data_IF_199180147921
#
_entry.id   IF_199180147921
#
_cell.length_a   1.000
_cell.length_b   1.000
_cell.length_c   1.000
_cell.angle_alpha   90.00
_cell.angle_beta   90.00
_cell.angle_gamma   90.00
#
_symmetry.space_group_name_H-M   'P 1'
#
loop_
_entity.id
_entity.type
_entity.pdbx_description
1 polymer ?
#
# COMPACT_ATOMS: atom_id res chain seq x y z
N UNK A 1 -58.48 29.91 -43.94
CA UNK A 1 -57.84 29.00 -42.76
C UNK A 1 -56.02 29.07 -42.95
N UNK A 2 -55.69 30.12 -42.45
CA UNK A 2 -53.82 30.38 -42.27
C UNK A 2 -53.53 31.32 -41.51
N UNK A 3 -54.47 31.45 -40.37
CA UNK A 3 -54.01 32.31 -39.17
C UNK A 3 -53.18 31.07 -38.21
N UNK A 4 -53.18 29.82 -37.73
CA UNK A 4 -52.98 28.72 -36.80
C UNK A 4 -51.00 28.25 -37.29
N UNK A 5 -50.96 28.43 -37.91
CA UNK A 5 -49.05 27.81 -38.83
C UNK A 5 -48.33 28.54 -38.18
N UNK A 6 -48.42 30.09 -37.72
CA UNK A 6 -47.48 30.87 -37.43
C UNK A 6 -47.23 30.52 -36.08
N UNK A 7 -48.31 30.67 -34.55
CA UNK A 7 -48.00 30.67 -33.54
C UNK A 7 -47.59 29.05 -33.09
N UNK A 8 -47.79 28.21 -34.02
CA UNK A 8 -46.88 27.14 -33.35
C UNK A 8 -45.54 27.01 -33.84
N UNK A 9 -45.05 27.29 -34.75
CA UNK A 9 -43.66 27.03 -35.24
C UNK A 9 -43.20 28.32 -33.74
N UNK A 10 -43.73 29.23 -33.49
CA UNK A 10 -43.13 30.27 -32.65
C UNK A 10 -42.76 29.47 -31.06
N UNK A 11 -43.97 28.66 -30.42
CA UNK A 11 -44.10 27.75 -29.21
C UNK A 11 -42.86 27.14 -29.50
N UNK A 12 -43.01 26.58 -30.50
CA UNK A 12 -42.05 24.88 -30.86
C UNK A 12 -40.70 25.44 -30.46
N UNK A 13 -40.42 26.73 -31.59
CA UNK A 13 -38.97 27.60 -31.33
C UNK A 13 -38.56 28.14 -29.76
N UNK A 14 -39.56 28.84 -28.92
CA UNK A 14 -39.03 29.10 -27.80
C UNK A 14 -39.34 27.82 -27.07
N UNK A 15 -39.61 26.72 -26.93
CA UNK A 15 -39.66 25.28 -26.28
C UNK A 15 -38.25 25.19 -26.64
N UNK A 16 -37.67 24.85 -27.43
CA UNK A 16 -36.23 24.61 -27.71
C UNK A 16 -35.41 25.11 -27.69
N UNK A 17 -35.62 26.30 -27.71
CA UNK A 17 -34.39 27.40 -26.90
C UNK A 17 -34.51 27.09 -25.52
N UNK A 18 -35.57 27.03 -24.71
CA UNK A 18 -35.93 26.69 -23.34
C UNK A 18 -34.93 25.59 -22.73
N UNK A 19 -35.35 24.36 -23.65
CA UNK A 19 -34.76 23.06 -23.07
C UNK A 19 -33.47 23.00 -23.74
N UNK A 20 -32.52 23.87 -24.56
CA UNK A 20 -31.26 24.01 -24.84
C UNK A 20 -30.89 24.73 -23.65
N UNK A 21 -31.26 25.29 -23.29
CA UNK A 21 -30.67 26.98 -21.79
C UNK A 21 -30.60 25.85 -20.74
N UNK A 22 -31.48 24.98 -20.10
CA UNK A 22 -31.56 23.72 -19.33
C UNK A 22 -30.56 23.23 -19.78
N UNK A 23 -30.03 22.28 -20.80
CA UNK A 23 -29.09 21.60 -20.76
C UNK A 23 -27.66 22.24 -20.77
N UNK A 24 -27.44 23.37 -21.07
CA UNK A 24 -26.23 23.91 -21.35
C UNK A 24 -26.31 24.11 -19.13
N UNK A 25 -27.23 24.98 -18.85
CA UNK A 25 -27.55 25.31 -17.43
C UNK A 25 -26.61 24.04 -16.50
N UNK A 26 -27.31 22.58 -17.28
CA UNK A 26 -26.78 21.16 -16.18
C UNK A 26 -25.33 21.38 -16.81
N UNK A 27 -25.13 21.37 -17.72
CA UNK A 27 -23.48 20.97 -18.31
C UNK A 27 -22.81 21.40 -17.32
N UNK A 28 -23.13 23.03 -17.26
CA UNK A 28 -22.52 24.29 -16.93
C UNK A 28 -22.34 23.59 -15.04
N UNK A 29 -23.55 23.54 -13.99
CA UNK A 29 -23.50 23.16 -13.03
C UNK A 29 -22.90 21.64 -12.39
N UNK A 30 -22.92 20.13 -13.85
CA UNK A 30 -22.15 19.16 -13.82
C UNK A 30 -20.52 19.68 -13.72
N UNK A 31 -19.90 20.53 -14.73
CA UNK A 31 -18.91 20.62 -14.69
C UNK A 31 -18.03 21.55 -13.54
N UNK A 32 -19.33 22.56 -13.17
CA UNK A 32 -18.78 23.65 -11.64
C UNK A 32 -18.57 22.21 -10.59
N UNK A 33 -19.62 21.57 -9.89
CA UNK A 33 -19.91 20.36 -9.55
C UNK A 33 -18.45 19.48 -9.37
N UNK A 34 -18.00 19.02 -10.53
CA UNK A 34 -17.03 17.78 -10.73
C UNK A 34 -15.58 18.72 -10.90
N UNK A 35 -15.57 19.83 -11.19
CA UNK A 35 -14.81 20.63 -11.11
C UNK A 35 -13.92 20.48 -9.38
N UNK A 36 -15.09 21.48 -8.34
CA UNK A 36 -15.02 21.38 -7.14
C UNK A 36 -14.52 20.17 -6.30
N UNK A 37 -15.60 19.13 -7.15
CA UNK A 37 -15.36 17.86 -6.00
C UNK A 37 -13.49 17.39 -6.47
N UNK A 38 -12.84 17.38 -7.56
CA UNK A 38 -11.48 17.40 -8.13
C UNK A 38 -10.91 18.01 -7.22
N UNK A 39 -11.01 19.12 -7.11
CA UNK A 39 -9.83 20.15 -6.15
C UNK A 39 -10.27 19.75 -4.91
N UNK A 40 -11.23 19.39 -3.93
CA UNK A 40 -11.66 19.27 -2.65
C UNK A 40 -10.55 18.08 -2.86
N UNK A 41 -10.73 16.83 -3.56
CA UNK A 41 -10.10 15.78 -3.32
C UNK A 41 -8.98 15.54 -3.01
N UNK A 42 -7.97 16.74 -3.75
CA UNK A 42 -6.10 16.79 -4.02
C UNK A 42 -6.43 17.28 -2.63
N UNK A 43 -7.16 18.07 -2.22
CA UNK A 43 -6.67 18.71 -0.88
C UNK A 43 -6.64 20.30 -1.23
N UNK A 44 -7.05 20.78 -2.13
CA UNK A 44 -6.53 21.79 -3.16
C UNK A 44 -8.65 22.36 -3.19
N UNK A 45 -8.46 24.07 -2.06
CA UNK A 45 -9.91 23.88 -2.55
C UNK A 45 -10.47 25.07 -2.98
N UNK A 46 -9.70 25.81 -4.15
CA UNK A 46 -10.07 26.49 -5.00
C UNK A 46 -8.61 26.24 -6.34
N UNK A 47 -8.56 26.14 -7.78
CA UNK A 47 -7.94 27.19 -9.00
C UNK A 47 -6.87 28.13 -8.08
N UNK A 48 -7.13 28.55 -7.11
CA UNK A 48 -6.06 29.75 -6.38
C UNK A 48 -5.72 30.00 -5.51
N UNK A 49 -6.20 28.76 -4.42
CA UNK A 49 -5.46 28.55 -3.08
C UNK A 49 -4.66 27.01 -3.36
N UNK A 50 -3.05 28.00 -3.27
CA UNK A 50 -2.02 27.15 -3.15
C UNK A 50 -1.81 26.86 -2.37
N UNK A 51 -1.25 25.54 -2.21
CA UNK A 51 -0.69 24.76 -0.85
C UNK A 51 0.53 24.82 -1.09
N UNK A 52 0.87 26.03 -0.12
CA UNK A 52 2.68 25.97 0.18
C UNK A 52 2.64 27.05 -1.38
N UNK A 53 3.87 26.66 -1.72
CA UNK A 53 4.95 26.89 -2.90
C UNK A 53 4.31 26.65 -3.80
N UNK A 54 3.02 25.82 -4.28
CA UNK A 54 2.89 24.78 -5.76
C UNK A 54 1.43 25.20 -6.10
N UNK A 55 1.08 25.07 -7.09
CA UNK A 55 -0.04 25.28 -8.01
C UNK A 55 -0.31 24.23 -8.64
N UNK A 56 -1.87 23.81 -9.05
CA UNK A 56 -1.78 22.96 -10.16
C UNK A 56 -1.68 23.12 -11.51
N UNK A 57 -0.97 22.28 -12.24
CA UNK A 57 -1.19 22.22 -13.56
C UNK A 57 -1.85 21.32 -14.30
N UNK A 58 -2.30 21.76 -15.16
CA UNK A 58 -3.25 20.90 -15.95
C UNK A 58 -4.18 20.48 -15.03
N UNK A 59 -5.30 19.39 -15.77
CA UNK A 59 -6.44 18.52 -15.63
C UNK A 59 -6.09 17.33 -14.40
N UNK A 60 -6.90 17.15 -13.66
CA UNK A 60 -6.57 16.00 -12.80
C UNK A 60 -7.12 14.76 -13.59
N UNK A 61 -6.44 13.79 -13.41
CA UNK A 61 -6.68 12.46 -14.43
C UNK A 61 -7.57 11.32 -13.40
N UNK A 62 -8.04 10.13 -13.83
CA UNK A 62 -8.78 9.54 -12.77
C UNK A 62 -8.47 7.88 -13.66
N UNK A 63 -8.23 7.39 -13.25
CA UNK A 63 -7.70 5.76 -13.46
C UNK A 63 -8.52 4.36 -12.63
N UNK A 64 -8.98 3.61 -13.43
CA UNK A 64 -9.72 2.15 -12.84
C UNK A 64 -9.07 1.20 -13.11
N UNK A 65 -9.24 0.33 -12.96
CA UNK A 65 -8.55 -1.13 -12.86
C UNK A 65 -8.72 -1.14 -14.89
N UNK A 66 -9.48 -0.62 -15.56
CA UNK A 66 -9.45 -1.27 -17.08
C UNK A 66 -8.10 -0.37 -17.47
N UNK A 67 -8.09 0.96 -17.02
CA UNK A 67 -7.07 1.61 -17.76
C UNK A 67 -5.18 2.02 -16.72
N UNK A 68 -5.90 1.66 -15.97
CA UNK A 68 -4.34 1.85 -14.78
C UNK A 68 -3.44 1.52 -15.33
N UNK A 69 -2.91 1.11 -16.79
CA UNK A 69 -2.13 0.64 -17.14
C UNK A 69 -1.58 1.65 -18.08
N UNK A 70 -2.49 2.59 -18.31
CA UNK A 70 -2.21 3.53 -19.47
C UNK A 70 -1.47 4.59 -18.44
N UNK A 71 -1.31 4.76 -16.88
CA UNK A 71 -0.50 5.47 -16.54
C UNK A 71 0.34 4.92 -15.41
N UNK A 72 0.16 3.75 -15.34
CA UNK A 72 1.89 3.44 -14.26
C UNK A 72 2.45 1.98 -15.20
N UNK A 73 1.70 1.77 -16.28
CA UNK A 73 2.62 0.43 -17.44
C UNK A 73 2.44 -0.83 -16.66
N UNK A 74 3.91 -1.16 -16.71
CA UNK A 74 3.63 -2.75 -16.13
C UNK A 74 4.05 -3.07 -14.51
N UNK A 75 3.54 -1.80 -13.80
CA UNK A 75 3.55 -2.00 -11.91
C UNK A 75 1.91 -2.14 -12.11
N UNK A 76 0.81 -1.90 -12.76
CA UNK A 76 -0.55 -1.89 -12.47
C UNK A 76 -1.06 -3.35 -12.12
N UNK A 77 -0.26 -4.90 -12.65
CA UNK A 77 -0.54 -6.04 -11.75
C UNK A 77 -0.39 -5.90 -10.18
N UNK A 78 0.64 -5.23 -9.62
CA UNK A 78 1.04 -5.57 -8.31
C UNK A 78 -0.14 -4.80 -7.48
N UNK A 79 -0.72 -3.67 -8.27
CA UNK A 79 -1.56 -2.64 -7.57
C UNK A 79 -3.08 -3.09 -7.16
N UNK A 80 -3.54 -4.01 -8.84
CA UNK A 80 -4.94 -4.75 -8.92
C UNK A 80 -4.68 -5.86 -8.14
N UNK A 81 -3.67 -6.64 -7.72
CA UNK A 81 -3.35 -7.97 -7.01
C UNK A 81 -3.42 -7.42 -4.96
N UNK A 82 -3.36 -5.99 -4.94
CA UNK A 82 -3.78 -5.38 -3.84
C UNK A 82 -4.77 -5.00 -3.65
N UNK A 83 -5.88 -5.36 -4.49
CA UNK A 83 -7.09 -4.64 -4.15
C UNK A 83 -6.98 -2.97 -4.61
N UNK A 84 -6.54 -2.79 -5.64
CA UNK A 84 -6.47 -1.36 -6.24
C UNK A 84 -7.99 -1.00 -6.77
N UNK A 85 -8.55 0.29 -6.13
CA UNK A 85 -9.84 0.37 -6.88
C UNK A 85 -9.74 1.59 -7.87
N UNK A 86 -9.12 2.77 -7.72
CA UNK A 86 -8.56 3.33 -8.33
C UNK A 86 -7.53 4.76 -8.40
N UNK A 87 -7.06 4.91 -9.12
CA UNK A 87 -5.94 6.44 -9.21
C UNK A 87 -6.50 7.73 -9.38
N UNK A 88 -6.04 8.67 -8.52
CA UNK A 88 -5.89 9.92 -8.97
C UNK A 88 -5.09 11.07 -9.14
N UNK A 89 -4.87 11.68 -10.18
CA UNK A 89 -3.43 12.19 -10.44
C UNK A 89 -3.75 13.76 -10.73
N UNK A 90 -2.70 14.17 -10.22
CA UNK A 90 -2.54 15.94 -10.51
C UNK A 90 -0.86 16.06 -10.55
N UNK A 91 -0.60 17.29 -11.46
CA UNK A 91 0.78 17.70 -11.65
C UNK A 91 0.44 19.01 -11.13
N UNK A 92 1.75 19.58 -10.40
CA UNK A 92 1.98 20.98 -9.46
C UNK A 92 3.11 21.22 -10.11
N UNK A 93 3.60 22.73 -9.24
CA UNK A 93 4.35 23.18 -10.07
C UNK A 93 4.26 24.48 -9.19
N UNK A 94 5.73 24.35 -8.77
CA UNK A 94 6.74 25.41 -7.46
C UNK A 94 5.85 27.05 -8.76
N UNK A 95 5.75 28.13 -7.34
CA UNK A 95 5.29 29.16 -7.73
C UNK A 95 6.97 29.90 -8.01
N UNK A 96 8.13 30.05 -7.26
CA UNK A 96 9.29 30.08 -7.88
C UNK A 96 9.77 29.91 -8.99
N UNK A 97 9.89 29.14 -9.39
CA UNK A 97 10.28 28.37 -10.40
C UNK A 97 9.41 27.22 -11.52
N UNK A 98 8.76 27.34 -12.10
CA UNK A 98 7.50 26.46 -13.22
C UNK A 98 8.38 25.44 -13.92
N UNK A 99 9.61 25.20 -13.89
CA UNK A 99 10.25 23.76 -14.39
C UNK A 99 10.29 22.56 -12.88
N UNK A 100 10.19 23.40 -11.77
CA UNK A 100 10.07 22.45 -10.62
C UNK A 100 8.91 22.55 -10.34
N UNK A 101 8.42 21.20 -9.93
CA UNK A 101 7.38 20.50 -9.48
C UNK A 101 7.47 19.31 -9.45
N UNK A 102 6.09 18.25 -9.31
CA UNK A 102 5.99 17.45 -8.89
C UNK A 102 4.93 16.34 -9.23
N UNK A 103 4.29 15.52 -9.33
CA UNK A 103 3.30 14.81 -9.73
C UNK A 103 3.00 14.09 -8.61
N UNK A 104 1.29 14.23 -7.73
CA UNK A 104 0.67 13.06 -7.21
C UNK A 104 -0.20 12.21 -7.09
N UNK A 105 -0.16 11.20 -7.07
CA UNK A 105 -0.61 9.44 -7.06
C UNK A 105 -1.58 9.74 -6.01
N UNK A 106 -2.77 9.56 -6.07
CA UNK A 106 -3.54 8.96 -4.80
C UNK A 106 -4.42 7.76 -5.36
N UNK A 107 -3.78 6.64 -4.84
CA UNK A 107 -4.63 5.59 -4.76
C UNK A 107 -5.51 5.07 -3.82
N UNK A 108 -6.58 4.90 -4.33
CA UNK A 108 -7.56 3.70 -3.28
C UNK A 108 -7.68 2.22 -3.59
N UNK A 109 -7.22 1.87 -2.29
CA UNK A 109 -6.53 0.35 -2.15
C UNK A 109 -7.46 -0.37 -1.74
N UNK A 110 -8.81 0.00 -1.27
CA UNK A 110 -10.03 -0.44 -0.57
C UNK A 110 -9.80 0.21 1.17
N UNK A 111 -8.79 -0.76 1.83
CA UNK A 111 -8.42 -0.37 2.58
C UNK A 111 -6.81 -0.37 3.20
N UNK A 112 -6.34 -0.12 4.70
CA UNK A 112 -5.38 0.06 5.36
C UNK A 112 -4.19 -1.20 4.76
N UNK A 113 -4.83 -2.30 5.02
CA UNK A 113 -4.02 -3.24 4.62
C UNK A 113 -3.08 -3.38 3.39
N UNK A 114 -4.15 -3.18 2.55
CA UNK A 114 -4.22 -3.24 1.07
C UNK A 114 -3.03 -1.94 0.40
N UNK A 115 -3.32 -0.89 1.12
CA UNK A 115 -2.30 0.46 1.07
C UNK A 115 -1.06 0.20 1.77
N UNK A 116 -0.76 -0.34 2.82
CA UNK A 116 0.12 -0.81 3.33
C UNK A 116 1.02 -2.10 2.44
N UNK A 117 0.59 -2.72 2.11
CA UNK A 117 0.99 -3.72 0.88
C UNK A 117 1.75 -2.94 0.27
N UNK A 118 1.16 -2.26 -0.96
CA UNK A 118 2.08 -1.25 -2.01
C UNK A 118 2.94 -0.19 -1.23
N UNK A 119 2.93 0.42 -0.23
CA UNK A 119 3.79 0.58 0.37
C UNK A 119 4.67 0.06 0.86
N UNK A 120 4.73 -0.91 1.82
CA UNK A 120 6.03 -1.72 2.17
C UNK A 120 6.75 -2.68 1.18
N UNK A 121 5.94 -3.10 0.05
CA UNK A 121 6.78 -3.57 -1.21
C UNK A 121 7.24 -2.61 -1.86
N UNK A 122 7.18 -1.53 -1.95
CA UNK A 122 8.05 -0.32 -2.73
C UNK A 122 8.97 0.59 -1.90
N UNK A 123 8.89 0.41 -0.58
CA UNK A 123 10.00 1.26 0.31
C UNK A 123 11.28 0.63 -0.02
N UNK A 124 12.09 1.06 -0.96
CA UNK A 124 13.94 1.38 -1.26
C UNK A 124 14.41 0.92 -0.11
N UNK A 125 15.65 0.38 -0.13
CA UNK A 125 16.91 0.64 1.03
C UNK A 125 17.71 1.63 1.78
N UNK A 126 17.69 2.60 0.65
CA UNK A 126 17.73 3.81 0.68
C UNK A 126 16.90 5.21 1.20
N UNK A 127 15.79 4.49 1.75
CA UNK A 127 14.60 5.27 1.68
C UNK A 127 14.67 5.79 3.34
N UNK A 128 14.77 6.80 3.62
CA UNK A 128 14.23 7.42 5.00
C UNK A 128 13.05 7.38 5.41
N UNK A 129 12.61 6.97 6.29
CA UNK A 129 11.54 7.28 7.33
C UNK A 129 10.75 8.45 7.65
N UNK A 130 9.72 9.14 7.06
CA UNK A 130 8.69 10.41 7.47
C UNK A 130 8.08 9.79 8.74
N UNK A 131 8.88 10.47 9.93
CA UNK A 131 8.09 10.75 11.08
C UNK A 131 7.04 12.08 10.67
N UNK A 132 6.09 12.02 12.23
CA UNK A 132 4.85 13.24 11.99
C UNK A 132 3.70 13.11 10.93
N UNK A 133 3.72 12.34 10.86
CA UNK A 133 2.12 11.96 9.93
C UNK A 133 1.12 11.65 10.41
N UNK A 134 1.58 11.18 11.98
CA UNK A 134 0.33 10.82 12.89
C UNK A 134 -0.03 9.17 13.06
N UNK A 135 -0.79 8.93 13.95
CA UNK A 135 -1.24 7.66 13.88
C UNK A 135 -1.96 6.81 13.25
N UNK A 136 -0.91 5.48 12.68
CA UNK A 136 -1.31 4.50 11.65
C UNK A 136 -1.43 4.67 10.20
N UNK A 137 -0.05 5.86 10.19
CA UNK A 137 0.48 6.41 8.83
C UNK A 137 1.78 6.14 8.78
N UNK A 138 2.22 5.40 7.81
CA UNK A 138 3.74 5.58 7.20
C UNK A 138 3.52 6.44 5.84
N UNK A 139 5.13 6.84 6.30
CA UNK A 139 6.16 7.48 4.80
C UNK A 139 7.18 7.06 4.78
N UNK A 140 7.45 7.25 3.90
CA UNK A 140 9.75 7.84 3.52
C UNK A 140 9.55 8.79 2.24
N UNK A 141 10.70 9.12 2.23
CA UNK A 141 11.68 9.82 1.57
C UNK A 141 12.59 8.97 0.38
N UNK A 142 12.74 8.97 -0.64
CA UNK A 142 13.64 7.98 -1.43
C UNK A 142 13.82 8.65 -2.76
N UNK A 143 15.45 9.57 -2.83
CA UNK A 143 15.26 10.52 -3.97
C UNK A 143 14.99 11.73 -3.86
N UNK A 144 13.88 11.93 -5.12
CA UNK A 144 12.81 13.00 -5.55
C UNK A 144 11.47 12.43 -5.04
N UNK A 145 11.55 11.27 -4.37
CA UNK A 145 9.78 10.62 -3.92
C UNK A 145 9.34 10.78 -2.65
N UNK A 146 8.26 11.03 -2.10
CA UNK A 146 7.74 10.22 -1.15
C UNK A 146 6.72 10.07 -1.31
N UNK A 147 6.71 8.66 -0.74
CA UNK A 147 5.38 7.88 -1.10
C UNK A 147 4.50 7.74 0.72
N UNK A 148 3.58 7.70 0.67
CA UNK A 148 3.06 7.52 2.24
C UNK A 148 1.70 6.23 2.00
N UNK A 149 1.21 5.90 3.13
CA UNK A 149 -0.01 4.87 3.25
C UNK A 149 -0.88 5.97 4.54
N UNK A 150 -1.56 5.98 4.26
CA UNK A 150 -2.88 6.87 4.47
C UNK A 150 -4.13 5.84 4.91
N UNK A 151 -4.18 5.51 6.27
CA UNK A 151 -5.87 4.56 5.91
C UNK A 151 -5.61 3.72 4.60
N UNK A 152 -6.81 3.89 3.89
CA UNK A 152 -7.00 3.21 2.78
C UNK A 152 -6.53 3.93 1.07
N UNK A 153 -5.64 4.62 1.78
CA UNK A 153 -4.50 5.80 0.36
C UNK A 153 -3.52 5.42 0.54
N UNK A 154 -2.81 4.90 -0.33
CA UNK A 154 -1.70 4.37 -0.90
C UNK A 154 -1.12 5.99 -1.83
N UNK A 155 -0.33 6.87 -1.38
CA UNK A 155 -0.22 8.02 -2.18
C UNK A 155 1.37 8.17 -2.42
N UNK A 156 1.85 8.96 -3.70
CA UNK A 156 2.99 8.56 -3.90
C UNK A 156 3.17 10.47 -4.33
N UNK A 157 4.29 10.91 -4.32
CA UNK A 157 4.79 11.99 -5.18
C UNK A 157 6.19 12.06 -5.65
N UNK A 158 6.02 12.52 -6.84
CA UNK A 158 7.36 12.48 -7.72
C UNK A 158 7.54 13.32 -8.09
N UNK A 159 8.43 14.18 -7.62
CA UNK A 159 9.48 15.22 -7.84
C UNK A 159 10.22 15.34 -9.43
N UNK A 160 10.07 16.19 -10.03
CA UNK A 160 10.63 16.56 -11.58
C UNK A 160 12.04 16.48 -11.44
N UNK A 161 12.44 16.74 -9.97
CA UNK A 161 14.32 16.82 -10.06
C UNK A 161 14.84 16.43 -8.65
N UNK A 162 15.92 16.07 -8.24
CA UNK A 162 15.96 15.82 -6.79
C UNK A 162 16.66 17.24 -6.54
N UNK A 163 16.01 17.64 -5.59
CA UNK A 163 15.82 19.42 -4.89
C UNK A 163 15.38 19.20 -3.65
N UNK A 164 16.07 19.26 -2.27
CA UNK A 164 15.49 19.96 -1.52
C UNK A 164 14.76 20.67 -0.73
N UNK A 165 14.35 21.46 -1.93
CA UNK A 165 13.78 22.71 -1.82
C UNK A 165 12.00 21.56 -2.16
N UNK A 166 12.22 21.17 -3.27
CA UNK A 166 11.24 20.49 -3.60
C UNK A 166 10.70 19.75 -2.35
N UNK A 167 11.31 18.72 -2.53
CA UNK A 167 11.31 17.47 -1.49
C UNK A 167 10.48 18.20 0.02
N UNK A 168 11.13 19.35 0.37
CA UNK A 168 10.82 20.04 1.84
C UNK A 168 9.31 20.36 1.34
N UNK A 169 9.18 21.26 0.35
CA UNK A 169 7.91 21.40 -0.16
C UNK A 169 6.68 20.44 0.05
N UNK A 170 7.27 18.95 -0.67
CA UNK A 170 6.15 17.70 -0.47
C UNK A 170 5.83 17.22 0.81
N UNK A 171 6.93 16.94 1.65
CA UNK A 171 6.76 16.93 3.14
C UNK A 171 5.54 17.93 3.52
N UNK A 172 5.43 18.62 3.33
CA UNK A 172 4.59 19.57 4.05
C UNK A 172 3.20 19.34 3.19
N UNK A 173 3.34 18.95 2.01
CA UNK A 173 1.92 18.54 1.49
C UNK A 173 1.35 17.24 1.92
N UNK A 174 2.60 16.43 2.48
CA UNK A 174 2.42 15.13 2.99
C UNK A 174 2.01 15.79 4.13
N UNK A 175 2.36 16.22 5.45
CA UNK A 175 1.35 16.51 6.46
C UNK A 175 -0.05 17.10 5.84
N UNK A 176 -0.27 17.69 5.20
CA UNK A 176 -1.34 18.32 5.23
C UNK A 176 -2.91 16.87 4.65
N UNK A 177 -2.15 15.88 3.72
CA UNK A 177 -2.53 15.08 3.40
C UNK A 177 -2.97 14.40 4.82
N UNK A 178 -2.06 13.91 5.47
CA UNK A 178 -2.25 13.30 6.64
C UNK A 178 -3.45 14.25 7.41
N UNK A 179 -3.90 14.92 7.75
CA UNK A 179 -4.57 15.68 8.46
C UNK A 179 -5.89 15.92 7.74
N UNK A 180 -5.88 15.92 6.27
CA UNK A 180 -7.12 15.32 5.51
C UNK A 180 -7.50 13.97 5.38
N UNK A 181 -6.96 12.92 5.22
CA UNK A 181 -7.45 11.52 4.80
C UNK A 181 -7.62 10.96 6.48
N UNK A 182 -6.48 11.75 7.70
CA UNK A 182 -6.66 11.47 8.89
C UNK A 182 -6.65 9.96 9.38
N UNK A 183 -6.31 9.34 9.42
CA UNK A 183 -6.11 7.56 9.72
C UNK A 183 -7.16 7.72 11.39
N UNK A 184 -7.79 6.59 11.42
CA UNK A 184 -8.31 6.26 12.56
C UNK A 184 -7.40 4.65 12.89
N UNK A 185 -8.02 4.52 14.32
CA UNK A 185 -7.55 3.49 14.81
C UNK A 185 -8.23 2.14 14.16
N UNK A 186 -9.04 2.15 13.79
CA UNK A 186 -9.60 1.26 12.45
C UNK A 186 -8.54 0.82 11.33
N UNK A 187 -8.12 2.05 10.87
CA UNK A 187 -6.70 1.82 9.98
C UNK A 187 -5.38 1.27 10.79
N UNK A 188 -5.24 0.82 12.11
CA UNK A 188 -4.50 0.72 12.11
C UNK A 188 -4.24 -0.51 12.19
N UNK A 189 -3.21 -1.58 11.23
CA UNK A 189 -2.55 -3.06 11.17
C UNK A 189 -1.67 -3.11 12.45
N UNK A 190 -2.98 -4.02 13.05
CA UNK A 190 -2.51 -4.39 14.19
C UNK A 190 -1.99 -5.71 14.24
N UNK A 191 -1.38 -6.36 13.52
CA UNK A 191 -0.33 -7.83 13.40
C UNK A 191 1.43 -6.73 13.16
N UNK A 192 1.45 -5.83 12.89
CA UNK A 192 2.80 -5.06 13.28
C UNK A 192 3.08 -5.02 14.63
N UNK A 193 2.21 -5.19 15.62
CA UNK A 193 2.64 -5.42 16.67
C UNK A 193 3.00 -7.12 17.29
N UNK A 194 2.80 -7.98 16.18
CA UNK A 194 2.78 -9.40 16.42
C UNK A 194 4.12 -9.76 16.47
N UNK A 195 5.26 -8.85 15.91
CA UNK A 195 6.41 -9.29 15.80
C UNK A 195 7.22 -9.09 16.93
N UNK A 196 8.44 -10.37 17.26
CA UNK A 196 8.81 -10.03 18.44
C UNK A 196 9.85 -8.49 18.51
N UNK A 197 10.20 -8.04 20.09
CA UNK A 197 11.10 -7.33 19.99
C UNK A 197 12.38 -7.21 19.60
N UNK A 198 13.13 -5.80 19.17
CA UNK A 198 13.72 -5.65 18.66
C UNK A 198 13.89 -6.22 16.74
N UNK A 199 12.73 -6.35 16.42
CA UNK A 199 12.93 -6.18 14.95
C UNK A 199 13.18 -5.27 14.48
N UNK A 200 13.67 -4.63 13.38
CA UNK A 200 14.36 -3.82 12.66
C UNK A 200 13.09 -2.65 12.36
N UNK A 201 12.73 -1.30 13.43
CA UNK A 201 11.95 -0.23 12.52
C UNK A 201 12.03 -0.27 11.11
N UNK A 202 10.29 -0.10 10.98
CA UNK A 202 10.79 0.32 9.08
C UNK A 202 10.93 -0.77 7.96
N UNK A 203 11.14 -2.24 8.49
CA UNK A 203 11.49 -3.41 7.70
C UNK A 203 9.98 -3.89 7.67
N UNK A 204 9.38 -3.44 8.07
CA UNK A 204 8.12 -4.18 8.36
C UNK A 204 7.41 -4.58 6.43
N UNK A 205 7.03 -5.36 5.84
CA UNK A 205 6.35 -6.23 4.25
C UNK A 205 5.12 -6.68 4.73
N UNK A 206 4.10 -6.28 3.79
CA UNK A 206 2.95 -7.30 4.02
C UNK A 206 2.73 -7.62 1.97
N UNK A 207 2.70 -9.30 2.64
CA UNK A 207 2.39 -9.36 0.86
C UNK A 207 0.77 -10.31 0.96
N UNK A 208 -0.18 -9.60 0.04
CA UNK A 208 -1.67 -9.85 0.51
C UNK A 208 -1.92 -11.28 -0.18
N UNK A 209 -0.98 -11.41 -1.46
CA UNK A 209 -1.25 -12.70 -1.94
C UNK A 209 -0.02 -13.45 -2.73
N UNK A 210 0.15 -14.40 -2.95
CA UNK A 210 1.60 -15.39 -3.60
C UNK A 210 2.80 -14.86 -3.07
N UNK A 211 2.85 -14.64 -1.32
CA UNK A 211 4.24 -14.66 -0.66
C UNK A 211 5.36 -15.50 -1.12
N UNK A 212 6.18 -15.23 -0.94
CA UNK A 212 7.52 -16.19 -1.52
C UNK A 212 7.36 -16.30 -2.74
N UNK A 213 6.19 -16.51 -3.70
CA UNK A 213 6.44 -17.55 -5.00
C UNK A 213 5.07 -18.20 -4.40
N UNK A 214 4.05 -18.38 -3.12
CA UNK A 214 3.47 -19.25 -3.33
C UNK A 214 2.26 -18.79 -2.99
N UNK A 215 0.85 -19.23 -3.93
CA UNK A 215 -0.41 -18.74 -4.03
C UNK A 215 -1.15 -19.11 -2.97
N UNK A 216 -0.99 -19.90 -2.35
CA UNK A 216 -1.39 -20.69 -0.75
C UNK A 216 -0.75 -19.49 0.45
N UNK A 217 0.47 -19.08 0.19
CA UNK A 217 0.73 -18.17 1.47
C UNK A 217 -0.19 -16.94 1.26
N UNK A 218 -1.28 -16.56 1.75
CA UNK A 218 -2.00 -14.96 1.90
C UNK A 218 -1.17 -14.26 2.70
N UNK A 219 -1.88 -12.49 2.96
CA UNK A 219 -1.27 -12.22 4.28
C UNK A 219 0.06 -12.42 4.97
N UNK A 220 0.63 -12.32 4.09
CA UNK A 220 2.29 -12.74 4.77
C UNK A 220 2.62 -11.42 5.25
N UNK A 221 2.93 -10.82 6.77
CA UNK A 221 3.78 -10.27 7.07
C UNK A 221 5.49 -10.69 7.30
N UNK A 222 6.24 -9.79 6.76
CA UNK A 222 7.23 -9.84 7.40
C UNK A 222 8.33 -8.82 7.47
N UNK A 223 9.70 -9.07 8.66
CA UNK A 223 10.39 -8.26 9.00
C UNK A 223 11.60 -8.70 9.37
N UNK A 224 12.53 -7.72 9.20
CA UNK A 224 13.92 -7.76 9.64
C UNK A 224 14.14 -7.94 11.12
N UNK A 225 14.85 -8.92 12.05
CA UNK A 225 15.40 -9.26 13.05
C UNK A 225 16.47 -9.84 13.11
N UNK A 226 17.32 -8.67 13.93
CA UNK A 226 18.88 -8.91 14.04
C UNK A 226 19.22 -10.38 15.08
N UNK A 227 20.19 -11.19 14.25
CA UNK A 227 20.79 -11.97 15.22
C UNK A 227 21.90 -11.78 15.27
N UNK A 228 23.06 -11.65 15.92
CA UNK A 228 24.30 -11.68 15.95
C UNK A 228 24.97 -10.52 14.91
N UNK A 229 24.09 -9.22 14.78
CA UNK A 229 24.41 -8.21 13.58
C UNK A 229 23.88 -8.26 12.62
N UNK A 230 23.64 -9.50 12.09
CA UNK A 230 22.59 -10.08 10.70
C UNK A 230 21.48 -9.85 10.95
N UNK A 231 20.60 -9.19 9.73
CA UNK A 231 19.45 -9.16 9.45
C UNK A 231 18.67 -10.85 8.99
N UNK A 232 17.91 -11.43 9.72
CA UNK A 232 17.27 -12.51 9.23
C UNK A 232 15.84 -12.16 9.20
N UNK A 233 15.35 -12.67 8.02
CA UNK A 233 13.70 -11.78 7.50
C UNK A 233 12.71 -12.97 8.07
N UNK A 234 12.40 -12.94 8.77
CA UNK A 234 11.50 -13.65 9.48
C UNK A 234 9.68 -13.01 9.41
N UNK A 235 9.00 -14.02 9.02
CA UNK A 235 7.21 -13.97 8.80
C UNK A 235 6.35 -14.83 9.52
N UNK A 236 5.14 -14.01 9.64
CA UNK A 236 3.87 -14.71 9.30
C UNK A 236 2.51 -14.67 8.58
N UNK A 237 1.70 -15.59 8.95
CA UNK A 237 0.64 -14.94 8.22
C UNK A 237 -0.86 -15.89 9.24
N UNK A 238 -1.63 -15.32 9.48
CA UNK A 238 -2.58 -15.70 10.45
C UNK A 238 -3.92 -15.71 9.96
N UNK A 239 -4.32 -17.60 10.25
CA UNK A 239 -5.30 -18.50 9.63
C UNK A 239 -6.58 -18.09 10.32
N UNK A 240 -7.36 -19.27 9.87
CA UNK A 240 -9.15 -18.99 10.83
C UNK A 240 -8.69 -19.43 11.82
N UNK A 241 -8.01 -20.71 11.84
CA UNK A 241 -7.47 -22.03 12.84
C UNK A 241 -5.94 -22.83 12.87
N UNK A 242 -6.00 -23.47 13.65
CA UNK A 242 -4.56 -24.17 13.59
C UNK A 242 -4.92 -24.68 12.62
N UNK A 243 -6.01 -25.67 12.18
CA UNK A 243 -5.56 -26.71 11.12
C UNK A 243 -5.43 -26.42 9.84
N UNK A 244 -6.10 -25.39 9.37
CA UNK A 244 -5.52 -24.53 8.37
C UNK A 244 -4.26 -24.19 8.20
N UNK A 245 -3.86 -23.42 9.74
CA UNK A 245 -2.18 -22.67 9.58
C UNK A 245 -1.10 -24.07 9.69
N UNK A 246 -0.96 -25.60 9.79
CA UNK A 246 -0.84 -27.11 9.81
C UNK A 246 -0.02 -27.04 8.36
N UNK A 247 -2.02 -27.15 7.74
CA UNK A 247 -2.57 -27.38 6.40
C UNK A 247 -1.69 -26.35 5.62
N UNK A 248 -1.12 -24.72 5.21
CA UNK A 248 -0.92 -24.16 4.60
C UNK A 248 1.00 -24.02 5.20
N UNK A 249 1.35 -24.71 6.86
CA UNK A 249 2.94 -24.76 6.79
C UNK A 249 3.15 -26.06 5.85
N UNK A 250 2.62 -26.75 5.71
CA UNK A 250 2.77 -28.16 4.86
C UNK A 250 2.87 -27.99 3.43
N UNK A 251 2.01 -27.39 3.05
CA UNK A 251 1.63 -27.08 1.36
C UNK A 251 3.00 -26.06 0.80
N UNK A 252 3.00 -25.30 1.74
CA UNK A 252 4.88 -23.93 1.27
C UNK A 252 5.43 -25.02 1.32
N UNK A 253 5.96 -26.06 2.87
CA UNK A 253 7.21 -26.99 2.55
C UNK A 253 7.40 -27.60 1.81
N UNK A 254 6.23 -28.29 1.10
CA UNK A 254 5.77 -29.14 0.19
C UNK A 254 6.21 -28.47 -1.22
N UNK A 255 5.41 -27.26 -1.54
CA UNK A 255 6.12 -26.51 -2.78
C UNK A 255 7.73 -25.71 -2.59
N UNK A 256 7.78 -25.66 -1.45
CA UNK A 256 9.68 -25.38 -1.28
C UNK A 256 10.34 -26.28 -2.20
N UNK A 257 10.01 -28.16 -1.67
CA UNK A 257 10.53 -29.04 -1.99
C UNK A 257 10.23 -29.56 -3.49
N UNK A 258 9.08 -29.31 -3.63
CA UNK A 258 8.64 -29.76 -4.97
C UNK A 258 9.70 -28.57 -6.34
N UNK A 259 9.95 -27.36 -5.79
CA UNK A 259 10.60 -26.40 -6.87
C UNK A 259 12.43 -26.48 -6.49
N UNK A 260 12.53 -27.51 -5.74
CA UNK A 260 13.94 -27.74 -5.66
C UNK A 260 15.01 -27.81 -4.71
N UNK A 261 14.26 -27.25 -3.61
CA UNK A 261 14.30 -27.08 -2.30
C UNK A 261 15.03 -28.57 -1.42
N UNK A 262 16.37 -28.28 -0.70
CA UNK A 262 16.70 -29.63 0.18
C UNK A 262 16.19 -29.79 1.48
N UNK A 263 15.92 -31.14 1.72
CA UNK A 263 15.93 -31.26 3.50
C UNK A 263 16.70 -31.00 3.61
N UNK A 264 16.98 -30.13 5.20
CA UNK A 264 17.41 -30.07 6.22
C UNK A 264 17.33 -30.48 7.66
N UNK A 265 18.02 -30.95 8.26
CA UNK A 265 18.09 -30.95 9.70
C UNK A 265 17.50 -30.30 10.34
N UNK A 266 16.34 -30.44 11.70
CA UNK A 266 16.72 -29.47 12.29
C UNK A 266 17.60 -29.63 13.61
N UNK A 267 17.84 -28.35 14.07
CA UNK A 267 18.56 -28.55 15.42
C UNK A 267 17.85 -27.93 16.51
N UNK A 268 17.22 -26.73 16.05
CA UNK A 268 16.51 -26.39 17.42
C UNK A 268 15.15 -27.30 18.28
N UNK A 269 15.18 -27.24 19.44
CA UNK A 269 14.32 -28.46 19.83
C UNK A 269 12.88 -27.72 20.02
N UNK A 270 13.01 -26.32 19.67
CA UNK A 270 11.76 -25.40 20.06
C UNK A 270 11.07 -25.51 18.44
N UNK A 271 11.76 -25.52 17.22
CA UNK A 271 11.74 -25.50 16.20
C UNK A 271 10.69 -27.34 16.22
N UNK A 272 11.52 -28.48 16.36
CA UNK A 272 10.55 -29.85 16.31
C UNK A 272 9.57 -29.56 17.12
N UNK A 273 9.80 -29.07 18.20
CA UNK A 273 8.69 -28.93 19.13
C UNK A 273 6.54 -28.42 18.13
N UNK A 274 7.69 -27.32 17.80
CA UNK A 274 6.48 -26.76 17.02
C UNK A 274 6.24 -27.02 15.82
N UNK A 275 6.65 -28.88 15.37
CA UNK A 275 6.77 -29.21 14.00
C UNK A 275 7.39 -28.58 12.54
N UNK A 276 8.27 -27.64 12.95
CA UNK A 276 8.61 -26.83 11.50
C UNK A 276 10.25 -27.69 11.06
N UNK A 277 9.89 -27.10 9.70
CA UNK A 277 10.61 -27.56 8.52
C UNK A 277 11.82 -26.64 8.30
N UNK A 278 13.27 -27.06 7.99
CA UNK A 278 13.90 -26.46 7.72
C UNK A 278 14.54 -27.18 6.34
N UNK A 279 14.68 -25.91 5.16
CA UNK A 279 14.86 -26.40 3.73
C UNK A 279 16.15 -25.22 3.46
N UNK A 280 17.28 -26.09 2.89
CA UNK A 280 18.04 -25.47 1.61
C UNK A 280 17.47 -25.15 0.08
N UNK A 281 17.26 -23.96 0.24
CA UNK A 281 16.68 -23.41 -1.11
C UNK A 281 17.48 -23.32 -2.21
N UNK A 282 18.25 -23.39 -2.89
CA UNK A 282 19.88 -22.74 -3.55
C UNK A 282 20.64 -22.03 -2.85
N UNK A 283 20.54 -22.34 -1.72
CA UNK A 283 21.87 -21.96 -0.47
C UNK A 283 21.55 -20.97 0.30
N UNK A 284 20.01 -20.44 0.39
CA UNK A 284 19.64 -19.94 1.51
C UNK A 284 18.30 -20.94 1.92
N UNK A 285 18.26 -20.49 3.33
CA UNK A 285 17.82 -21.41 4.16
C UNK A 285 16.03 -20.63 4.51
N UNK A 286 15.55 -21.40 4.22
CA UNK A 286 13.88 -21.52 4.80
C UNK A 286 13.48 -22.09 5.57
N UNK A 287 12.31 -21.58 6.35
CA UNK A 287 11.78 -22.27 7.61
C UNK A 287 10.34 -22.05 7.83
N UNK A 288 9.68 -22.93 7.93
CA UNK A 288 8.13 -22.95 7.98
C UNK A 288 8.08 -23.62 9.26
N UNK A 289 6.80 -22.80 10.04
CA UNK A 289 5.85 -24.12 11.09
C UNK A 289 4.47 -23.18 11.26
N UNK A 290 3.80 -24.47 12.12
CA UNK A 290 2.57 -23.46 12.19
C UNK A 290 2.66 -23.45 13.76
N UNK A 291 1.89 -22.28 14.53
CA UNK A 291 1.85 -22.26 15.65
C UNK A 291 0.44 -21.45 15.92
N UNK A 292 -0.16 -22.04 16.83
CA UNK A 292 -1.51 -21.79 17.04
C UNK A 292 -2.60 -21.43 15.60
N UNK A 293 -2.93 -20.51 15.12
CA UNK A 293 -3.67 -20.18 14.51
C UNK A 293 -2.11 -19.38 13.07
N UNK A 294 -1.51 -19.35 13.27
CA UNK A 294 0.02 -18.30 12.73
C UNK A 294 0.74 -19.72 11.61
N UNK A 295 0.57 -19.25 10.57
CA UNK A 295 1.74 -19.88 10.04
C UNK A 295 3.06 -19.09 10.25
N UNK A 296 4.32 -19.59 10.55
CA UNK A 296 5.39 -18.82 10.65
C UNK A 296 6.15 -19.01 9.98
N UNK A 297 7.59 -18.33 9.70
CA UNK A 297 8.93 -18.77 9.33
C UNK A 297 10.06 -17.81 8.81
N UNK A 298 11.03 -18.35 8.27
CA UNK A 298 12.08 -17.30 8.04
C UNK A 298 12.18 -17.54 6.16
N UNK A 299 12.63 -16.42 5.78
CA UNK A 299 12.85 -16.47 4.23
C UNK A 299 13.95 -16.15 4.09
N UNK A 300 14.13 -16.82 3.16
CA UNK A 300 15.88 -16.12 2.50
C UNK A 300 17.50 -16.19 3.40
N UNK A 301 17.23 -16.81 4.49
CA UNK A 301 18.57 -16.53 5.39
C UNK A 301 19.92 -17.26 4.80
N UNK A 302 21.01 -16.29 4.82
CA UNK A 302 22.35 -17.34 4.66
C UNK A 302 22.88 -17.90 5.67
N UNK A 303 22.50 -18.19 7.04
CA UNK A 303 22.72 -19.04 7.62
C UNK A 303 21.53 -19.57 8.39
N UNK A 304 22.02 -21.12 8.55
CA UNK A 304 20.63 -21.69 9.46
C UNK A 304 20.64 -21.99 10.44
N UNK A 305 21.83 -21.58 11.34
CA UNK A 305 21.85 -20.83 12.92
C UNK A 305 21.01 -19.73 13.15
N UNK A 306 21.36 -18.60 12.54
CA UNK A 306 20.71 -17.66 12.75
C UNK A 306 19.34 -18.08 12.21
N UNK A 307 18.76 -18.33 11.38
CA UNK A 307 17.56 -18.86 10.46
C UNK A 307 16.72 -19.59 11.80
N UNK A 308 17.10 -20.69 12.60
CA UNK A 308 16.40 -21.51 13.48
C UNK A 308 16.33 -20.39 14.78
N UNK A 309 17.65 -19.41 15.18
CA UNK A 309 16.71 -18.55 16.05
C UNK A 309 16.25 -17.74 15.90
N UNK A 310 15.65 -16.82 14.67
CA UNK A 310 14.87 -16.46 13.70
C UNK A 310 13.40 -16.61 14.19
N UNK A 311 13.36 -17.85 14.33
CA UNK A 311 12.03 -19.02 14.04
C UNK A 311 11.79 -19.14 15.59
N UNK A 312 12.79 -19.36 16.25
CA UNK A 312 12.55 -19.47 17.98
C UNK A 312 11.77 -18.32 18.33
N UNK A 313 12.69 -17.30 18.38
CA UNK A 313 12.22 -16.24 18.57
C UNK A 313 10.38 -15.46 18.00
N UNK A 314 10.43 -16.00 17.12
CA UNK A 314 8.77 -15.59 16.30
C UNK A 314 8.23 -16.97 17.24
N UNK A 315 8.27 -18.20 17.18
CA UNK A 315 7.59 -18.72 17.78
C UNK A 315 7.32 -18.46 18.88
N UNK A 316 8.02 -18.29 20.07
CA UNK A 316 7.61 -17.44 21.34
C UNK A 316 6.98 -16.27 21.29
N UNK A 317 6.97 -15.71 20.38
CA UNK A 317 6.27 -14.34 20.63
C UNK A 317 4.86 -15.00 19.78
N UNK A 318 4.90 -15.53 18.76
CA UNK A 318 3.29 -15.97 18.46
C UNK A 318 2.60 -16.78 19.45
N UNK A 319 2.99 -17.43 20.16
CA UNK A 319 2.72 -18.21 21.18
C UNK A 319 1.99 -17.22 22.20
N UNK A 320 2.63 -16.17 23.43
CA UNK A 320 2.19 -15.14 23.65
C UNK A 320 1.35 -14.21 22.87
N UNK A 321 1.01 -14.35 21.71
CA UNK A 321 -0.24 -13.54 20.82
C UNK A 321 -1.39 -14.42 20.96
N UNK A 322 -1.27 -15.46 20.78
CA UNK A 322 -2.47 -16.78 21.18
C UNK A 322 -2.90 -17.05 22.27
N UNK A 323 -1.85 -16.32 23.27
CA UNK A 323 -2.16 -16.54 24.94
C UNK A 323 -2.06 -17.86 25.25
N UNK A 324 -1.05 -18.79 24.38
CA UNK A 324 -0.24 -20.23 24.12
C UNK A 324 0.68 -20.10 25.89
N UNK A 325 1.14 -19.12 26.13
CA UNK A 325 2.00 -18.66 26.87
C UNK A 325 1.75 -17.95 28.13
N UNK A 326 1.19 -17.98 28.98
CA UNK A 326 0.40 -17.18 30.22
C UNK A 326 -0.52 -17.94 31.23
N UNK A 327 -0.18 -18.39 31.74
CA UNK A 327 -0.50 -18.95 32.89
C UNK A 327 0.45 -19.31 34.24
#
# INVERSE_FOLDING_TARGET
>A
MHLYSGRARTIESVVGVLILLIMIATAVGIYIISRDYNMARFGVSSPQESQGDFTSVGKAETYNNDNLYEKIDGKAPMYQEAGFVKLDTQRFAAKSNSELGFELYIYDMNNAKNAFSVYSRQKRTDATDLNDLGTSAFGYVAGNAICISLGKNYIEMIGSAESNELVDGMKGIAKDLSVKFKPTDKDKIVELGYFPEGTVAGSWKLQIDNAFGFDGLTDAYSATYKIGGKGVSIFFSKRKNADEAKTVAKNYYDFLITNGGKVVTVDSEILKSAGGSVVDFYGAFEIVFPAGVFVGGVHEADNKQAAEKGAEVLIDQLKKVTGEIGG
#
